data_IF_817338563343
#
_entry.id   IF_817338563343
#
_cell.length_a   1.000
_cell.length_b   1.000
_cell.length_c   1.000
_cell.angle_alpha   90.00
_cell.angle_beta   90.00
_cell.angle_gamma   90.00
#
_symmetry.space_group_name_H-M   'P 1'
#
loop_
_entity.id
_entity.type
_entity.pdbx_description
1 polymer ?
#
# COMPACT_ATOMS: atom_id res chain seq x y z
N UNK A 1 -33.06 13.00 -3.36
CA UNK A 1 -31.87 13.34 -2.32
C UNK A 1 -31.08 11.78 -2.02
N UNK A 2 -31.94 10.88 -1.68
CA UNK A 2 -31.50 9.66 -1.39
C UNK A 2 -30.03 8.90 -2.93
N UNK A 3 -30.25 8.87 -3.51
CA UNK A 3 -29.43 8.36 -5.12
C UNK A 3 -28.05 8.83 -5.10
N UNK A 4 -27.86 10.59 -4.87
CA UNK A 4 -26.65 10.68 -4.34
C UNK A 4 -25.74 10.40 -3.81
N UNK A 5 -26.46 10.09 -2.35
CA UNK A 5 -25.71 9.63 -1.18
C UNK A 5 -24.95 8.15 -1.05
N UNK A 6 -26.06 7.39 -1.95
CA UNK A 6 -25.88 5.91 -2.35
C UNK A 6 -25.05 5.75 -3.14
N UNK A 7 -24.48 6.70 -3.98
CA UNK A 7 -23.68 6.65 -5.23
C UNK A 7 -22.25 6.88 -4.53
N UNK A 8 -22.17 8.43 -3.75
CA UNK A 8 -20.74 8.07 -3.04
C UNK A 8 -20.42 7.04 -2.38
N UNK A 9 -21.66 6.50 -1.16
CA UNK A 9 -20.97 5.18 -0.72
C UNK A 9 -20.38 4.30 -1.25
N UNK A 10 -21.03 3.88 -2.44
CA UNK A 10 -20.51 2.88 -3.86
C UNK A 10 -19.37 3.05 -3.97
N UNK A 11 -18.97 4.40 -4.41
CA UNK A 11 -17.61 4.70 -4.88
C UNK A 11 -16.55 4.87 -3.79
N UNK A 12 -16.48 4.88 -2.62
CA UNK A 12 -16.26 4.76 -1.30
C UNK A 12 -15.65 2.90 -1.49
N UNK A 13 -16.66 1.84 -1.38
CA UNK A 13 -16.63 0.94 -1.32
C UNK A 13 -15.33 0.06 -2.41
N UNK A 14 -16.04 0.21 -3.29
CA UNK A 14 -15.15 0.19 -4.94
C UNK A 14 -13.85 0.55 -4.52
N UNK A 15 -13.58 2.06 -3.90
CA UNK A 15 -12.20 2.25 -3.55
C UNK A 15 -11.68 1.52 -2.55
N UNK A 16 -12.04 1.18 -1.79
CA UNK A 16 -11.76 0.42 -0.18
C UNK A 16 -11.59 -0.37 -0.66
N UNK A 17 -12.12 -1.22 -1.33
CA UNK A 17 -12.22 -3.13 -1.55
C UNK A 17 -11.10 -2.61 -2.75
N UNK A 18 -10.60 -2.09 -3.98
CA UNK A 18 -9.73 -1.97 -4.73
C UNK A 18 -7.73 -2.13 -3.89
N UNK A 19 -8.19 -0.67 -3.25
CA UNK A 19 -7.25 -0.25 -2.40
C UNK A 19 -6.57 -1.75 -1.76
N UNK A 20 -7.63 -2.06 -1.04
CA UNK A 20 -7.03 -3.23 0.15
C UNK A 20 -6.34 -4.46 -0.63
N UNK A 21 -7.40 -4.67 -2.33
CA UNK A 21 -7.11 -5.95 -2.65
C UNK A 21 -5.79 -5.51 -3.44
N UNK A 22 -5.15 -4.51 -3.81
CA UNK A 22 -3.82 -4.10 -4.72
C UNK A 22 -2.93 -4.21 -3.31
N UNK A 23 -3.30 -3.67 -2.29
CA UNK A 23 -1.96 -3.80 -0.49
C UNK A 23 -1.92 -4.99 -0.35
N UNK A 24 -3.34 -5.40 -0.37
CA UNK A 24 -2.88 -7.10 0.00
C UNK A 24 -1.85 -7.98 -1.05
N UNK A 25 -1.97 -8.15 -2.24
CA UNK A 25 -1.27 -8.46 -2.94
C UNK A 25 0.16 -7.82 -3.41
N UNK A 26 0.23 -6.80 -3.16
CA UNK A 26 1.40 -6.11 -2.75
C UNK A 26 2.11 -6.57 -1.64
N UNK A 27 1.65 -6.32 -0.84
CA UNK A 27 2.46 -7.51 0.82
C UNK A 27 3.19 -9.15 0.59
N UNK A 28 1.72 -9.27 -0.16
CA UNK A 28 2.23 -10.91 -0.40
C UNK A 28 3.43 -11.13 -1.49
N UNK A 29 3.84 -10.25 -2.69
CA UNK A 29 4.70 -10.10 -3.40
C UNK A 29 6.02 -10.07 -2.78
N UNK A 30 6.40 -8.36 -1.93
CA UNK A 30 6.89 -8.29 -1.63
C UNK A 30 7.91 -9.12 -0.29
N UNK A 31 6.75 -9.74 0.50
CA UNK A 31 7.07 -10.33 1.26
C UNK A 31 8.08 -11.82 1.10
N UNK A 32 7.13 -12.41 -0.32
CA UNK A 32 7.81 -13.13 -0.94
C UNK A 32 9.46 -13.24 -1.75
N UNK A 33 9.44 -11.82 -2.08
CA UNK A 33 11.12 -10.87 -2.49
C UNK A 33 12.01 -10.96 -1.35
N UNK A 34 11.52 -10.63 -0.01
CA UNK A 34 12.07 -10.33 1.24
C UNK A 34 12.58 -12.29 1.49
N UNK A 35 11.61 -13.24 1.90
CA UNK A 35 12.50 -14.42 1.80
C UNK A 35 13.15 -14.97 0.55
N UNK A 36 12.74 -14.64 -0.55
CA UNK A 36 14.09 -15.03 -1.52
C UNK A 36 15.29 -14.64 -1.26
N UNK A 37 15.25 -13.34 -1.11
CA UNK A 37 16.67 -12.78 -0.79
C UNK A 37 17.42 -13.04 0.51
N UNK A 38 16.31 -13.82 1.20
CA UNK A 38 17.02 -14.29 2.58
C UNK A 38 17.48 -15.75 2.38
N UNK A 39 17.10 -16.72 1.44
CA UNK A 39 17.77 -17.91 0.99
C UNK A 39 18.73 -17.43 -0.30
N UNK A 40 18.60 -16.63 -0.86
CA UNK A 40 19.93 -16.25 -1.51
C UNK A 40 21.01 -16.08 -1.42
N UNK A 41 21.16 -15.06 -0.13
CA UNK A 41 22.16 -14.44 0.36
C UNK A 41 23.93 -15.15 0.56
N UNK A 42 24.52 -15.17 -0.29
CA UNK A 42 26.16 -15.81 -0.59
C UNK A 42 26.88 -14.92 0.56
N UNK A 43 26.39 -14.23 1.19
CA UNK A 43 27.84 -13.08 2.35
C UNK A 43 27.08 -13.23 3.26
N UNK A 44 26.39 -13.64 3.41
CA UNK A 44 25.69 -13.43 5.49
C UNK A 44 25.36 -14.95 5.88
N UNK A 45 25.21 -14.77 7.32
CA UNK A 45 24.93 -16.16 7.91
C UNK A 45 23.30 -17.17 6.99
N UNK A 46 22.98 -18.01 6.64
CA UNK A 46 21.98 -17.94 6.15
C UNK A 46 20.64 -17.64 6.86
N UNK A 47 19.56 -17.16 6.03
CA UNK A 47 18.69 -16.09 6.46
C UNK A 47 18.79 -14.93 7.16
N UNK A 48 20.08 -14.39 6.43
CA UNK A 48 20.06 -13.11 6.96
C UNK A 48 20.14 -12.18 5.56
N UNK A 49 19.77 -10.90 5.31
CA UNK A 49 20.05 -9.93 4.22
C UNK A 49 20.56 -8.75 4.58
N UNK A 50 21.30 -7.78 3.69
CA UNK A 50 22.32 -6.61 4.31
C UNK A 50 21.19 -5.70 4.67
N UNK A 51 22.42 -5.04 5.85
CA UNK A 51 21.25 -3.58 6.49
C UNK A 51 20.83 -2.62 5.78
N UNK A 52 21.55 -2.80 4.09
CA UNK A 52 21.27 -1.72 3.37
C UNK A 52 20.02 -2.07 2.80
N UNK A 53 19.48 -3.66 2.58
CA UNK A 53 18.04 -4.39 1.80
C UNK A 53 17.30 -4.22 2.95
N UNK A 54 17.09 -4.56 4.32
CA UNK A 54 16.54 -4.04 5.55
C UNK A 54 15.72 -3.03 5.01
N UNK A 55 17.00 -1.87 5.31
CA UNK A 55 15.91 -0.49 4.93
C UNK A 55 15.66 -0.52 3.40
N UNK A 56 15.75 -1.01 2.68
CA UNK A 56 15.38 -0.13 1.29
C UNK A 56 13.39 -1.17 1.70
N UNK A 57 13.87 -2.02 1.69
CA UNK A 57 12.21 -3.53 2.11
C UNK A 57 11.82 -2.63 3.01
N UNK A 58 11.62 -2.22 4.09
CA UNK A 58 11.62 -1.81 5.29
C UNK A 58 10.47 -0.25 4.81
N UNK A 59 11.24 0.53 4.28
CA UNK A 59 11.13 1.73 4.50
C UNK A 59 10.41 2.44 2.82
N UNK A 60 12.22 2.05 2.04
CA UNK A 60 12.17 2.97 0.72
C UNK A 60 10.89 2.27 -0.07
N UNK A 61 10.32 1.12 -0.60
CA UNK A 61 9.00 0.02 -0.81
C UNK A 61 8.07 0.38 -0.73
N UNK A 62 7.53 0.39 0.75
CA UNK A 62 6.67 0.94 1.37
C UNK A 62 6.04 2.49 1.08
N UNK A 63 6.87 3.48 1.26
CA UNK A 63 6.86 4.94 1.11
C UNK A 63 7.33 5.15 -0.46
N UNK A 64 7.52 4.45 -1.28
CA UNK A 64 6.94 4.63 -3.01
C UNK A 64 5.81 4.05 -3.01
N UNK A 65 5.55 3.06 -2.89
CA UNK A 65 4.29 2.36 -3.16
C UNK A 65 3.06 3.28 -2.42
N UNK A 66 2.96 3.90 -1.15
CA UNK A 66 1.94 4.58 -0.70
C UNK A 66 2.21 5.94 -1.30
N UNK A 67 3.09 6.69 -1.94
CA UNK A 67 3.55 7.22 -2.84
C UNK A 67 2.62 7.40 -4.09
N UNK A 68 2.77 6.68 -4.80
CA UNK A 68 2.07 5.88 -5.87
C UNK A 68 0.99 5.76 -5.64
N UNK A 69 0.17 5.07 -4.82
CA UNK A 69 -1.17 4.87 -4.27
C UNK A 69 -2.02 5.84 -3.96
N UNK A 70 -1.38 6.91 -3.21
CA UNK A 70 -2.02 8.17 -3.16
C UNK A 70 -1.97 9.39 -4.26
N UNK A 71 -1.34 9.10 -5.27
CA UNK A 71 -1.30 9.55 -6.60
C UNK A 71 -2.55 9.05 -7.39
N UNK A 72 -2.92 7.93 -7.66
CA UNK A 72 -3.80 6.97 -8.15
C UNK A 72 -4.89 7.00 -7.45
N UNK A 73 -5.14 7.27 -6.12
CA UNK A 73 -6.37 7.58 -5.60
C UNK A 73 -7.06 8.88 -5.97
N UNK A 74 -5.55 10.00 -6.14
CA UNK A 74 -6.64 11.44 -6.56
C UNK A 74 -6.95 11.71 -7.89
N UNK A 75 -6.06 10.74 -9.04
CA UNK A 75 -6.55 10.06 -10.19
C UNK A 75 -7.90 9.60 -10.17
N UNK A 76 -8.06 8.45 -9.44
CA UNK A 76 -9.85 8.01 -9.26
C UNK A 76 -10.97 9.21 -8.56
N UNK A 77 -10.14 9.32 -7.86
CA UNK A 77 -11.40 10.64 -7.12
C UNK A 77 -11.68 11.66 -8.18
N UNK A 78 -10.85 12.28 -9.10
CA UNK A 78 -10.88 12.86 -10.25
C UNK A 78 -11.62 12.42 -11.30
N UNK A 79 -11.50 11.41 -11.78
CA UNK A 79 -12.57 10.49 -12.62
C UNK A 79 -14.04 10.71 -12.09
N UNK A 80 -14.19 9.80 -10.81
CA UNK A 80 -15.46 9.55 -10.25
C UNK A 80 -15.98 10.98 -9.95
N UNK A 81 -15.38 12.26 -9.76
CA UNK A 81 -16.56 13.60 -9.40
C UNK A 81 -16.94 14.08 -10.60
N UNK A 82 -16.53 13.36 -11.89
CA UNK A 82 -17.29 13.97 -12.91
C UNK A 82 -18.83 13.09 -13.01
N UNK A 83 -19.18 11.83 -11.84
CA UNK A 83 -20.12 11.36 -12.13
C UNK A 83 -20.79 11.75 -10.61
N UNK A 84 -20.96 12.67 -9.87
CA UNK A 84 -21.10 13.75 -9.02
C UNK A 84 -21.03 12.83 -7.69
N UNK A 85 -19.92 11.87 -7.53
CA UNK A 85 -19.36 10.84 -6.83
C UNK A 85 -18.66 12.33 -5.54
N UNK A 86 -18.69 12.29 -4.44
CA UNK A 86 -17.99 13.15 -3.65
C UNK A 86 -16.73 12.41 -2.96
N UNK A 87 -15.97 12.03 -2.96
CA UNK A 87 -14.77 11.91 -2.22
C UNK A 87 -14.08 12.88 -1.37
N UNK A 88 -13.99 12.65 0.09
CA UNK A 88 -12.92 13.02 0.99
C UNK A 88 -11.37 12.87 -0.05
N UNK A 89 -10.85 14.22 -0.25
CA UNK A 89 -9.49 14.32 -0.12
C UNK A 89 -8.52 13.62 0.70
N UNK A 90 -8.80 14.32 2.28
CA UNK A 90 -8.61 13.76 3.62
C UNK A 90 -8.62 12.23 4.11
N UNK A 91 -9.74 11.83 3.36
CA UNK A 91 -10.24 10.70 3.94
C UNK A 91 -8.95 9.55 3.25
N UNK A 92 -8.91 9.39 1.99
CA UNK A 92 -8.01 9.03 0.82
C UNK A 92 -6.87 9.19 1.19
N UNK A 93 -6.20 10.46 2.00
CA UNK A 93 -4.80 10.45 2.45
C UNK A 93 -4.43 9.67 3.44
N UNK A 94 -5.71 10.02 4.47
CA UNK A 94 -5.78 9.50 5.78
C UNK A 94 -5.35 7.75 5.71
N UNK A 95 -5.78 7.15 4.34
CA UNK A 95 -6.20 5.37 4.32
C UNK A 95 -4.89 5.37 3.43
N UNK A 96 -4.02 6.03 2.53
CA UNK A 96 -3.08 5.45 2.12
C UNK A 96 -1.73 5.71 3.23
N UNK A 97 -2.02 6.73 3.62
CA UNK A 97 -1.01 7.03 4.79
C UNK A 97 -0.88 5.91 6.25
N UNK A 98 -2.25 5.23 6.67
CA UNK A 98 -2.38 4.03 7.63
C UNK A 98 -2.04 2.61 6.69
N UNK A 99 -2.06 2.39 5.58
CA UNK A 99 -1.70 1.35 4.96
C UNK A 99 -0.25 1.31 4.85
N UNK A 100 0.57 2.44 4.40
CA UNK A 100 2.01 2.83 4.55
C UNK A 100 2.36 2.08 6.00
N UNK A 101 1.79 2.97 6.81
CA UNK A 101 2.50 2.62 8.18
C UNK A 101 2.25 1.29 8.46
N UNK A 102 1.33 0.45 7.66
CA UNK A 102 0.91 -0.60 8.13
C UNK A 102 2.22 -1.83 7.61
N UNK A 103 2.23 -1.87 6.27
CA UNK A 103 3.56 -2.22 5.64
C UNK A 103 4.17 -1.87 6.31
N UNK A 104 5.27 -0.57 6.27
CA UNK A 104 6.54 -0.53 6.91
C UNK A 104 6.36 -1.64 8.22
N UNK A 105 5.54 -0.91 9.30
CA UNK A 105 5.84 -1.96 10.26
C UNK A 105 5.89 -3.35 9.92
N UNK A 106 5.18 -4.22 9.25
CA UNK A 106 5.18 -5.86 8.85
C UNK A 106 6.19 -6.03 8.06
N UNK A 107 6.91 -4.85 7.43
CA UNK A 107 8.10 -5.89 6.24
C UNK A 107 9.32 -5.42 7.32
N UNK A 108 9.22 -4.66 8.51
CA UNK A 108 10.14 -3.88 9.09
C UNK A 108 10.63 -5.35 10.50
N UNK A 109 9.51 -6.14 10.94
CA UNK A 109 9.71 -7.24 10.93
C UNK A 109 9.92 -8.43 10.52
N UNK A 110 9.63 -8.58 9.03
CA UNK A 110 10.30 -9.52 8.04
C UNK A 110 11.62 -9.18 7.66
N UNK A 111 12.16 -8.27 7.61
CA UNK A 111 13.84 -7.87 7.28
C UNK A 111 14.76 -8.11 8.44
N UNK A 112 13.98 -8.08 9.64
CA UNK A 112 15.02 -7.73 10.73
C UNK A 112 15.01 -8.77 12.34
N UNK A 113 13.68 -9.58 11.76
CA UNK A 113 13.73 -10.90 12.36
C UNK A 113 14.49 -12.44 11.98
#
# INVERSE_FOLDING_TARGET
MNNRLSLSVFGYAVYLVGLSTLSFVFYWIIRIWIAMGRFTAADGPPGDIGDTEKMFYSFVVPIGYGVIMTLLSFVYRQIVGKYSVHMSAVLIFAINVLITVYLIAQFRIFAFS
#
